data_IF_985840315584
#
_entry.id   IF_985840315584
#
_cell.length_a   1.000
_cell.length_b   1.000
_cell.length_c   1.000
_cell.angle_alpha   90.00
_cell.angle_beta   90.00
_cell.angle_gamma   90.00
#
_symmetry.space_group_name_H-M   'P 1'
#
loop_
_entity.id
_entity.type
_entity.pdbx_description
1 polymer ?
#
# COMPACT_ATOMS: atom_id res chain seq x y z
N UNK A 1 -2.08 2.00 -28.94
CA UNK A 1 -2.67 2.81 -30.23
C UNK A 1 -2.01 4.33 -30.02
N UNK A 2 -1.98 4.57 -28.41
CA UNK A 2 -1.84 6.13 -28.34
C UNK A 2 -0.09 5.99 -28.58
N UNK A 3 0.82 4.87 -28.22
CA UNK A 3 2.37 4.98 -28.90
C UNK A 3 2.60 5.31 -30.35
N UNK A 4 1.89 4.03 -30.61
CA UNK A 4 1.90 4.09 -32.82
C UNK A 4 1.52 5.62 -33.19
N UNK A 5 0.50 6.43 -32.45
CA UNK A 5 0.10 7.40 -33.03
C UNK A 5 0.72 8.77 -32.99
N UNK A 6 1.83 8.38 -31.72
CA UNK A 6 3.13 9.74 -31.73
C UNK A 6 3.90 9.39 -32.69
N UNK A 7 4.33 8.37 -32.51
CA UNK A 7 5.31 8.30 -33.36
C UNK A 7 5.29 8.21 -34.67
N UNK A 8 3.88 8.37 -35.65
CA UNK A 8 3.66 9.24 -36.69
C UNK A 8 3.53 10.25 -36.70
N UNK A 9 3.34 10.99 -35.48
CA UNK A 9 2.88 12.46 -35.33
C UNK A 9 4.43 12.73 -35.24
N UNK A 10 5.51 12.59 -34.68
CA UNK A 10 6.76 12.99 -35.07
C UNK A 10 7.35 12.79 -36.45
N UNK A 11 7.53 11.71 -37.02
CA UNK A 11 7.74 11.42 -37.90
C UNK A 11 7.21 12.59 -39.08
N UNK A 12 5.91 12.58 -39.18
CA UNK A 12 5.25 13.83 -40.07
C UNK A 12 5.57 14.73 -40.39
N UNK A 13 5.94 15.57 -38.71
CA UNK A 13 6.49 16.63 -38.49
C UNK A 13 7.85 16.79 -38.67
N UNK A 14 8.72 15.70 -39.06
CA UNK A 14 10.51 15.63 -39.58
C UNK A 14 10.02 15.55 -41.17
N UNK A 15 9.50 14.96 -41.63
CA UNK A 15 9.24 14.80 -43.26
C UNK A 15 8.49 16.73 -44.01
N UNK A 16 7.65 16.61 -43.07
CA UNK A 16 7.17 18.17 -43.16
C UNK A 16 8.37 18.93 -43.21
N UNK A 17 9.26 19.03 -42.12
CA UNK A 17 10.59 19.96 -42.03
C UNK A 17 11.50 19.84 -42.91
N UNK A 18 11.67 18.74 -43.41
CA UNK A 18 12.75 18.77 -44.62
C UNK A 18 11.94 18.59 -46.49
N UNK A 19 10.86 19.41 -45.82
CA UNK A 19 9.59 19.25 -47.43
C UNK A 19 10.12 18.47 -48.10
N UNK A 20 9.43 16.96 -47.82
CA UNK A 20 9.96 15.75 -48.51
C UNK A 20 8.50 15.44 -48.68
N UNK A 21 7.98 14.88 -50.02
CA UNK A 21 6.76 14.44 -50.46
C UNK A 21 6.87 12.83 -50.21
N UNK A 22 7.81 12.19 -50.06
CA UNK A 22 8.29 10.74 -49.82
C UNK A 22 7.79 10.21 -48.52
N UNK A 23 6.61 9.71 -48.29
CA UNK A 23 5.93 9.20 -46.93
C UNK A 23 5.87 7.88 -46.56
N UNK A 24 6.04 6.84 -47.63
CA UNK A 24 5.76 5.87 -47.81
C UNK A 24 7.16 4.69 -47.90
N UNK A 25 6.35 3.61 -46.51
CA UNK A 25 7.89 2.59 -46.80
C UNK A 25 8.77 1.87 -47.42
N UNK A 26 8.40 2.09 -48.72
CA UNK A 26 8.83 1.54 -50.25
C UNK A 26 9.79 2.46 -50.64
N UNK A 27 9.68 4.10 -50.54
CA UNK A 27 10.73 5.17 -50.63
C UNK A 27 11.68 4.95 -49.86
N UNK A 28 11.99 3.87 -48.76
CA UNK A 28 13.24 3.53 -48.34
C UNK A 28 14.09 2.24 -48.85
N UNK A 29 13.52 2.14 -49.80
CA UNK A 29 14.49 1.05 -50.60
C UNK A 29 15.07 1.56 -51.68
N UNK A 30 14.83 2.99 -52.41
CA UNK A 30 15.67 4.07 -53.20
C UNK A 30 16.33 4.82 -52.85
N UNK A 31 17.96 4.54 -52.39
CA UNK A 31 18.80 5.54 -52.37
C UNK A 31 19.02 6.84 -53.32
N UNK A 32 18.74 7.92 -52.93
CA UNK A 32 19.08 9.47 -53.92
C UNK A 32 18.15 9.81 -54.06
N UNK A 33 16.62 9.55 -54.01
CA UNK A 33 15.46 9.98 -53.98
C UNK A 33 15.39 11.41 -54.02
N UNK A 34 16.35 12.15 -52.32
CA UNK A 34 15.85 13.43 -52.74
C UNK A 34 16.99 14.30 -53.66
N UNK A 35 15.64 15.18 -54.29
CA UNK A 35 16.39 16.38 -55.14
C UNK A 35 17.55 17.29 -54.71
N UNK A 36 18.78 17.57 -55.26
CA UNK A 36 19.75 18.26 -54.43
C UNK A 36 18.52 19.87 -54.77
N UNK A 37 18.99 20.86 -53.58
CA UNK A 37 18.49 21.78 -53.76
C UNK A 37 17.18 22.14 -53.18
N UNK A 38 16.62 20.85 -52.50
CA UNK A 38 15.39 21.08 -52.05
C UNK A 38 15.42 21.78 -50.96
N UNK A 39 14.71 22.92 -50.28
CA UNK A 39 14.92 24.24 -49.33
C UNK A 39 13.97 23.23 -47.75
N UNK A 40 15.19 23.29 -47.07
CA UNK A 40 14.50 23.39 -45.89
C UNK A 40 13.42 24.05 -45.40
N UNK A 41 12.61 23.81 -43.92
CA UNK A 41 11.77 25.08 -43.52
C UNK A 41 12.72 25.76 -42.47
N UNK A 42 12.51 27.09 -43.15
CA UNK A 42 13.04 28.42 -42.67
C UNK A 42 13.00 28.76 -41.27
N UNK A 43 11.68 27.94 -40.66
CA UNK A 43 10.95 27.95 -39.29
C UNK A 43 11.00 26.63 -38.95
N UNK A 44 12.35 25.98 -38.56
CA UNK A 44 12.10 24.44 -37.76
C UNK A 44 11.28 24.97 -36.53
N UNK A 45 10.25 23.78 -36.26
CA UNK A 45 9.69 23.51 -35.05
C UNK A 45 10.60 22.71 -34.48
N UNK A 46 10.59 22.87 -32.90
CA UNK A 46 11.10 22.09 -31.62
C UNK A 46 10.09 20.80 -31.91
N UNK A 47 11.02 19.71 -32.30
CA UNK A 47 10.31 18.68 -32.13
C UNK A 47 10.08 17.51 -31.10
N UNK A 48 11.18 18.13 -29.82
CA UNK A 48 11.43 17.68 -28.91
C UNK A 48 11.29 18.97 -28.10
N UNK A 49 10.10 19.91 -27.12
CA UNK A 49 10.86 20.30 -26.04
C UNK A 49 11.12 19.90 -24.88
N UNK A 50 11.99 20.41 -24.40
CA UNK A 50 12.52 20.85 -23.29
C UNK A 50 11.12 20.91 -22.00
N UNK A 51 11.31 19.92 -21.38
CA UNK A 51 9.87 20.08 -20.39
C UNK A 51 10.57 20.78 -19.16
N UNK A 52 10.11 21.42 -18.42
CA UNK A 52 10.13 22.47 -17.17
C UNK A 52 9.94 21.36 -15.87
N UNK A 53 10.94 20.69 -15.10
CA UNK A 53 10.73 19.46 -14.28
C UNK A 53 9.06 20.42 -13.32
N UNK A 54 8.80 21.60 -12.79
CA UNK A 54 7.88 22.19 -12.37
C UNK A 54 6.43 22.31 -13.42
N UNK A 55 6.51 22.33 -14.50
CA UNK A 55 5.56 22.37 -15.30
C UNK A 55 5.14 20.71 -15.45
N UNK A 56 5.85 19.84 -15.56
CA UNK A 56 5.76 18.58 -15.45
C UNK A 56 4.97 18.10 -14.29
N UNK A 57 5.58 18.29 -13.17
CA UNK A 57 5.32 18.08 -12.03
C UNK A 57 3.90 18.57 -11.67
N UNK A 58 3.68 19.73 -11.95
CA UNK A 58 2.01 20.24 -11.83
C UNK A 58 0.78 20.02 -13.12
N UNK A 59 1.69 19.36 -13.76
CA UNK A 59 0.62 18.49 -14.73
C UNK A 59 0.36 17.22 -14.41
N UNK A 60 1.27 16.82 -14.11
CA UNK A 60 1.13 15.13 -13.28
C UNK A 60 0.06 15.21 -11.99
N UNK A 61 0.21 16.32 -11.46
CA UNK A 61 -0.26 16.30 -10.42
C UNK A 61 -1.77 16.77 -10.52
N UNK A 62 -2.14 17.50 -11.95
CA UNK A 62 -3.62 17.96 -12.61
C UNK A 62 -4.00 16.53 -13.15
N UNK A 63 -3.10 15.61 -13.66
CA UNK A 63 -3.40 14.58 -14.71
C UNK A 63 -3.23 13.28 -13.37
N UNK A 64 -2.96 12.94 -11.99
CA UNK A 64 -3.48 12.29 -11.43
C UNK A 64 -4.31 12.81 -10.82
N UNK A 65 -5.58 11.67 -11.10
CA UNK A 65 -6.87 11.48 -10.23
C UNK A 65 -6.36 11.47 -9.43
N UNK A 66 -6.79 13.01 -8.54
CA UNK A 66 -7.42 13.60 -7.55
C UNK A 66 -7.40 12.02 -6.51
N UNK A 67 -6.18 11.30 -5.53
CA UNK A 67 -6.58 10.61 -4.66
C UNK A 67 -7.47 11.18 -3.88
N UNK A 68 -8.77 10.81 -4.53
CA UNK A 68 -9.67 10.56 -3.55
C UNK A 68 -9.70 10.72 -2.52
N UNK A 69 -9.57 11.53 -1.42
CA UNK A 69 -9.17 11.32 -0.07
C UNK A 69 -10.20 10.78 -0.09
N UNK A 70 -9.90 9.39 0.41
CA UNK A 70 -11.38 8.46 0.89
C UNK A 70 -12.53 9.17 1.27
N UNK A 71 -13.39 9.32 0.40
CA UNK A 71 -14.57 10.02 1.10
C UNK A 71 -14.59 8.67 2.27
N UNK A 72 -14.37 9.54 3.42
CA UNK A 72 -15.31 8.22 4.71
C UNK A 72 -16.39 8.04 3.83
N UNK A 73 -16.54 7.18 3.24
CA UNK A 73 -17.63 6.43 3.37
C UNK A 73 -17.78 5.50 4.59
N UNK A 74 -18.66 6.09 5.33
CA UNK A 74 -19.19 6.43 7.19
C UNK A 74 -18.71 4.01 6.67
N UNK A 75 -17.59 4.00 7.20
CA UNK A 75 -17.53 2.39 7.18
C UNK A 75 -18.32 2.47 8.66
N UNK A 76 -19.85 2.34 8.19
CA UNK A 76 -20.65 2.00 9.07
C UNK A 76 -20.88 -0.02 9.18
N UNK A 77 -20.62 -0.04 9.89
CA UNK A 77 -20.65 -1.86 10.09
C UNK A 77 -22.38 -2.10 10.69
N UNK A 78 -22.93 -3.16 10.54
CA UNK A 78 -23.62 -3.41 10.81
C UNK A 78 -23.57 -4.43 12.07
N UNK A 79 -24.51 -4.04 13.16
CA UNK A 79 -24.81 -4.99 14.04
C UNK A 79 -24.22 -6.57 14.06
N UNK A 80 -24.52 -6.86 12.54
CA UNK A 80 -24.64 -8.38 12.56
C UNK A 80 -22.98 -8.77 12.24
N UNK A 81 -22.44 -7.56 11.60
CA UNK A 81 -20.80 -7.50 11.15
C UNK A 81 -20.54 -7.60 12.30
N UNK A 82 -20.74 -6.57 12.99
CA UNK A 82 -20.05 -6.64 14.37
C UNK A 82 -20.39 -8.02 15.32
N UNK A 83 -21.09 -8.59 15.41
CA UNK A 83 -21.71 -10.12 16.18
C UNK A 83 -20.77 -11.43 15.34
N UNK A 84 -20.23 -10.68 13.87
CA UNK A 84 -19.40 -12.01 13.75
C UNK A 84 -17.70 -12.47 14.87
N UNK A 85 -17.48 -10.96 14.73
CA UNK A 85 -16.31 -10.64 15.38
C UNK A 85 -16.13 -11.41 17.19
N UNK A 86 -15.48 -12.00 17.20
CA UNK A 86 -15.58 -12.85 18.97
C UNK A 86 -14.44 -12.24 19.59
N UNK A 87 -15.10 -11.44 20.67
CA UNK A 87 -13.71 -10.91 21.28
C UNK A 87 -14.11 -11.57 22.80
N UNK A 88 -12.80 -11.85 23.05
CA UNK A 88 -12.58 -13.16 24.54
C UNK A 88 -12.02 -12.53 25.45
N UNK A 89 -11.76 -12.46 26.56
CA UNK A 89 -10.90 -12.54 27.25
C UNK A 89 -9.93 -13.46 27.38
N UNK A 90 -8.51 -12.76 27.37
CA UNK A 90 -7.56 -14.02 27.96
C UNK A 90 -6.39 -13.51 28.98
N UNK A 91 -5.66 -13.78 29.58
CA UNK A 91 -4.75 -13.86 30.51
C UNK A 91 -3.11 -14.08 29.73
N UNK A 92 -2.55 -13.66 30.15
CA UNK A 92 -1.05 -13.75 28.97
C UNK A 92 -0.33 -14.04 30.04
N UNK A 93 -0.30 -15.55 29.43
CA UNK A 93 0.78 -16.21 30.52
C UNK A 93 2.79 -16.46 30.40
N UNK A 94 2.62 -16.50 29.38
CA UNK A 94 3.71 -16.11 28.67
C UNK A 94 3.59 -14.97 27.60
N UNK A 95 5.07 -14.43 27.70
CA UNK A 95 5.86 -12.89 26.39
C UNK A 95 7.11 -13.49 26.47
N UNK A 96 7.41 -13.50 24.91
CA UNK A 96 8.85 -13.47 24.99
C UNK A 96 9.16 -12.07 23.61
N UNK A 97 10.32 -11.69 23.46
CA UNK A 97 10.65 -11.25 21.92
C UNK A 97 10.81 -12.01 20.57
N UNK A 98 10.36 -11.16 19.95
CA UNK A 98 10.35 -12.21 18.74
C UNK A 98 12.25 -12.10 18.26
N UNK A 99 12.48 -13.56 17.55
CA UNK A 99 13.15 -13.95 17.36
C UNK A 99 14.12 -12.47 16.26
N UNK A 100 13.02 -12.62 15.10
CA UNK A 100 13.54 -11.58 13.56
C UNK A 100 13.04 -11.03 13.86
N UNK A 101 12.29 -9.99 14.47
CA UNK A 101 11.95 -8.68 15.09
C UNK A 101 11.78 -8.12 16.39
N UNK A 102 12.56 -6.97 16.17
CA UNK A 102 12.31 -6.16 17.90
C UNK A 102 11.41 -5.45 18.42
N UNK A 103 10.79 -5.44 17.06
CA UNK A 103 9.16 -4.34 17.32
C UNK A 103 7.79 -5.29 17.97
N UNK A 104 7.98 -6.70 17.85
CA UNK A 104 7.13 -7.73 17.78
C UNK A 104 7.23 -8.41 19.65
N UNK A 105 6.23 -8.60 19.84
CA UNK A 105 5.91 -10.00 21.38
C UNK A 105 5.78 -10.63 20.61
N UNK A 106 5.80 -12.37 21.43
CA UNK A 106 4.67 -13.35 21.45
C UNK A 106 4.48 -13.75 22.51
N UNK A 107 3.38 -13.84 22.59
CA UNK A 107 2.52 -14.04 23.74
C UNK A 107 1.51 -15.20 23.75
N UNK A 108 2.00 -16.06 24.52
CA UNK A 108 0.90 -17.32 25.26
C UNK A 108 -0.35 -16.49 26.23
N UNK A 109 -1.48 -16.78 25.46
CA UNK A 109 -2.73 -16.09 26.24
C UNK A 109 -3.47 -17.36 26.39
N UNK A 110 -3.95 -17.28 27.53
CA UNK A 110 -5.37 -18.38 27.73
C UNK A 110 -5.97 -17.85 27.91
N UNK A 111 -7.16 -18.29 27.06
CA UNK A 111 -8.75 -17.62 26.83
C UNK A 111 -9.58 -18.60 27.59
N UNK A 112 -8.77 -19.51 28.38
CA UNK A 112 -10.43 -20.50 29.24
C UNK A 112 -9.95 -21.83 28.77
N UNK A 113 -10.63 -21.65 27.90
CA UNK A 113 -10.16 -23.21 27.19
C UNK A 113 -9.13 -23.74 26.06
N UNK A 114 -8.51 -22.56 26.21
CA UNK A 114 -6.96 -23.16 24.94
C UNK A 114 -6.00 -21.73 25.39
N UNK A 115 -5.01 -22.13 25.30
CA UNK A 115 -3.85 -20.95 24.97
C UNK A 115 -3.37 -20.88 23.40
N UNK A 116 -3.76 -20.11 23.52
CA UNK A 116 -3.37 -19.41 22.05
C UNK A 116 -1.96 -18.70 21.82
N UNK A 117 -1.08 -18.83 20.83
CA UNK A 117 0.26 -17.72 20.67
C UNK A 117 -0.11 -17.13 19.54
N UNK A 118 -0.03 -15.34 20.20
CA UNK A 118 -0.50 -14.27 19.35
C UNK A 118 0.84 -13.29 19.04
N UNK A 119 1.40 -13.08 18.08
CA UNK A 119 1.96 -12.09 17.60
C UNK A 119 1.60 -10.61 17.92
N UNK A 120 2.19 -9.38 18.69
CA UNK A 120 1.91 -8.15 18.04
C UNK A 120 3.00 -6.94 18.11
N UNK A 121 2.94 -6.18 17.53
CA UNK A 121 3.58 -5.15 17.56
C UNK A 121 3.61 -3.79 19.01
N UNK A 122 3.72 -4.35 19.40
CA UNK A 122 4.27 -3.48 21.17
C UNK A 122 5.07 -3.47 21.62
N UNK A 123 6.46 -3.75 21.01
CA UNK A 123 7.35 -4.15 22.06
C UNK A 123 8.05 -2.96 22.26
N UNK A 124 7.66 -1.89 21.59
CA UNK A 124 8.16 -0.48 21.70
C UNK A 124 7.61 0.40 23.02
N UNK A 125 6.45 -0.41 23.69
CA UNK A 125 5.83 0.00 24.49
C UNK A 125 5.58 -1.02 26.08
N UNK A 126 5.74 -2.22 26.10
CA UNK A 126 5.67 -3.09 26.61
C UNK A 126 6.54 -3.89 26.54
N UNK A 127 7.12 -4.43 27.77
CA UNK A 127 7.89 -5.62 28.12
C UNK A 127 7.63 -6.74 28.30
N UNK A 128 8.20 -7.31 28.24
CA UNK A 128 7.65 -8.75 28.32
C UNK A 128 6.91 -9.53 29.53
N UNK A 129 7.73 -8.82 30.49
CA UNK A 129 7.72 -8.82 32.24
C UNK A 129 6.27 -8.41 32.61
N UNK A 130 6.22 -7.18 31.67
CA UNK A 130 4.88 -6.01 32.35
C UNK A 130 4.11 -6.77 31.59
N UNK A 131 3.56 -7.35 29.93
CA UNK A 131 2.68 -8.29 29.46
C UNK A 131 2.04 -9.43 30.45
N UNK A 132 2.94 -9.98 31.23
CA UNK A 132 2.74 -11.52 31.64
C UNK A 132 1.98 -11.12 33.29
N UNK A 133 0.73 -11.85 32.73
CA UNK A 133 -0.85 -11.95 34.18
C UNK A 133 -1.55 -10.72 33.38
N UNK A 134 -1.68 -9.97 32.79
CA UNK A 134 -2.79 -8.92 32.38
C UNK A 134 -3.28 -9.50 31.52
N UNK A 135 -5.00 -9.21 31.79
CA UNK A 135 -5.99 -9.70 31.21
C UNK A 135 -6.27 -8.49 30.27
N UNK A 136 -6.35 -9.33 28.89
CA UNK A 136 -6.64 -8.54 27.84
C UNK A 136 -7.04 -9.21 26.72
N UNK A 137 -8.10 -8.27 25.86
CA UNK A 137 -9.32 -8.32 25.10
C UNK A 137 -8.62 -9.18 23.37
N UNK A 138 -8.82 -10.12 23.07
CA UNK A 138 -8.41 -11.12 21.90
C UNK A 138 -9.61 -11.09 20.98
N UNK A 139 -9.16 -10.88 19.84
CA UNK A 139 -9.70 -11.26 18.51
C UNK A 139 -9.73 -12.65 18.38
N UNK A 140 -10.21 -14.07 18.60
CA UNK A 140 -10.51 -15.00 18.87
C UNK A 140 -10.52 -16.08 17.36
N UNK A 141 -11.60 -15.21 16.76
CA UNK A 141 -12.05 -16.08 15.20
C UNK A 141 -11.38 -15.42 14.00
N UNK A 142 -10.19 -15.19 14.25
CA UNK A 142 -9.25 -14.54 13.10
C UNK A 142 -8.60 -15.87 12.81
N UNK A 143 -8.28 -15.93 11.42
CA UNK A 143 -7.34 -16.52 10.50
C UNK A 143 -6.22 -16.86 10.89
N UNK A 144 -5.38 -18.19 11.29
CA UNK A 144 -4.10 -18.13 11.53
C UNK A 144 -3.32 -17.16 10.42
N UNK A 145 -2.41 -16.46 11.22
CA UNK A 145 -1.55 -15.29 10.14
C UNK A 145 -0.05 -15.44 10.66
N UNK A 146 0.86 -15.70 9.69
CA UNK A 146 2.39 -16.22 10.03
C UNK A 146 3.19 -14.66 9.78
N UNK A 147 3.63 -14.30 11.43
CA UNK A 147 3.94 -12.91 10.93
C UNK A 147 5.66 -13.08 11.47
N UNK A 148 6.70 -13.23 10.45
CA UNK A 148 8.05 -13.18 10.01
C UNK A 148 7.99 -14.57 10.87
N UNK A 149 7.66 -15.91 10.30
CA UNK A 149 8.12 -17.00 10.80
C UNK A 149 7.56 -17.67 11.69
N UNK A 150 6.77 -16.75 12.89
CA UNK A 150 6.06 -17.06 13.92
C UNK A 150 4.58 -17.04 13.89
N UNK A 151 3.77 -18.47 13.55
CA UNK A 151 2.32 -18.04 13.26
C UNK A 151 1.73 -17.52 15.12
N UNK A 152 0.41 -16.27 14.46
CA UNK A 152 -0.20 -15.74 15.52
C UNK A 152 -1.79 -16.20 15.31
N UNK A 153 -2.76 -16.58 16.64
CA UNK A 153 -3.67 -17.52 15.97
C UNK A 153 -5.04 -16.37 16.44
N UNK A 154 -4.43 -14.71 16.70
CA UNK A 154 -5.15 -14.29 17.07
C UNK A 154 -5.00 -13.07 17.07
N UNK A 155 -5.64 -11.59 17.61
CA UNK A 155 -4.90 -10.55 17.90
C UNK A 155 -5.22 -9.67 19.10
N UNK A 156 -4.50 -9.26 19.72
CA UNK A 156 -4.51 -8.40 20.68
C UNK A 156 -5.59 -6.57 20.35
N UNK A 157 -6.10 -6.43 21.39
CA UNK A 157 -7.22 -5.26 20.63
C UNK A 157 -6.19 -4.07 21.97
N UNK A 158 -5.60 -3.18 21.39
CA UNK A 158 -5.32 -1.99 21.63
C UNK A 158 -5.17 -0.42 21.12
N UNK A 159 -5.60 0.46 21.67
CA UNK A 159 -5.63 1.58 21.12
C UNK A 159 -4.25 1.92 21.10
N UNK A 160 -4.04 3.19 20.07
CA UNK A 160 -2.70 3.85 19.68
C UNK A 160 -3.14 5.07 19.05
N UNK A 161 -2.32 6.28 19.55
CA UNK A 161 -2.66 7.63 19.15
C UNK A 161 -1.13 8.20 19.25
N UNK A 162 -0.53 8.44 18.05
CA UNK A 162 0.88 8.79 17.83
C UNK A 162 1.75 8.02 18.51
N UNK A 163 2.40 8.63 19.81
CA UNK A 163 3.31 7.97 20.51
C UNK A 163 3.03 7.30 21.83
N UNK A 164 1.38 6.83 21.97
CA UNK A 164 1.45 6.00 23.10
C UNK A 164 0.22 5.28 22.34
N UNK A 165 0.78 3.77 23.56
CA UNK A 165 -0.36 2.90 22.89
C UNK A 165 -0.56 2.21 24.61
N UNK A 166 -1.82 1.72 24.35
CA UNK A 166 -2.58 1.53 26.00
C UNK A 166 -3.37 -0.10 25.24
N UNK A 167 -2.99 -0.96 25.91
CA UNK A 167 -3.75 -2.55 25.97
C UNK A 167 -5.45 -1.83 26.14
N UNK A 168 -6.54 -2.88 25.55
CA UNK A 168 -7.87 -2.92 26.43
C UNK A 168 -7.60 -4.00 27.18
N UNK A 169 -7.62 -3.99 28.71
CA UNK A 169 -7.17 -4.42 29.63
C UNK A 169 -9.18 -4.72 30.16
N UNK A 170 -9.05 -6.16 30.83
CA UNK A 170 -9.91 -6.27 31.43
C UNK A 170 -9.33 -6.81 33.42
N UNK A 171 -10.33 -6.07 34.25
CA UNK A 171 -9.59 -6.58 35.43
C UNK A 171 -10.59 -7.82 36.25
N UNK A 172 -11.83 -7.88 36.18
CA UNK A 172 -12.50 -8.48 37.19
C UNK A 172 -13.31 -9.87 36.13
N UNK A 173 -12.84 -9.83 34.95
CA UNK A 173 -14.12 -11.20 34.02
C UNK A 173 -12.86 -11.96 34.35
N UNK A 174 -13.56 -13.50 34.04
CA UNK A 174 -12.66 -14.61 34.05
C UNK A 174 -12.48 -15.35 32.66
N UNK A 175 -11.25 -15.57 32.09
CA UNK A 175 -10.72 -15.96 31.00
C UNK A 175 -11.76 -16.73 30.07
N UNK A 176 -11.74 -16.57 28.91
CA UNK A 176 -12.95 -17.24 27.86
C UNK A 176 -14.30 -16.51 28.22
N UNK A 177 -14.43 -15.68 28.84
CA UNK A 177 -15.55 -14.25 28.57
C UNK A 177 -15.61 -13.93 27.53
N UNK A 178 -17.14 -13.81 26.66
CA UNK A 178 -17.03 -13.09 25.50
C UNK A 178 -17.42 -11.89 25.85
N UNK A 179 -17.21 -10.61 24.74
CA UNK A 179 -17.31 -9.36 25.35
C UNK A 179 -18.23 -9.26 24.08
N UNK A 180 -19.63 -8.12 23.91
CA UNK A 180 -20.34 -8.21 23.14
C UNK A 180 -20.32 -6.36 23.24
#
# INVERSE_FOLDING_TARGET
LIRRQRQMCIRDRILDQINTDQREFKDLTTFGLYKVGTKVTDKPQQLFARLDPKEVEKKVEALQPKKEEPKEEENQITIDDFAKVELVVGTVEKCEKHPDADKLLVSQINIGKETRQIVSGIADFYTPEEMIGKKVIVVANLKPAKLRGVESQGMILAGSKKKVLELATVQSLPNGTKIR
#
